data_IF_641253419485
#
_entry.id   IF_641253419485
#
_cell.length_a   1.000
_cell.length_b   1.000
_cell.length_c   1.000
_cell.angle_alpha   90.00
_cell.angle_beta   90.00
_cell.angle_gamma   90.00
#
_symmetry.space_group_name_H-M   'P 1'
#
loop_
_entity.id
_entity.type
_entity.pdbx_description
1 polymer ?
#
# COMPACT_ATOMS: atom_id res chain seq x y z
N UNK A 1 39.19 32.99 -15.10
CA UNK A 1 39.56 31.53 -15.61
C UNK A 1 39.79 30.30 -14.72
N UNK A 2 40.83 31.02 -13.28
CA UNK A 2 40.05 29.70 -11.68
C UNK A 2 38.43 29.19 -11.85
N UNK A 3 37.90 30.74 -11.77
CA UNK A 3 36.48 30.94 -11.40
C UNK A 3 35.24 29.71 -12.34
N UNK A 4 35.65 29.80 -13.71
CA UNK A 4 34.89 28.76 -14.53
C UNK A 4 34.87 27.32 -14.74
N UNK A 5 36.32 27.25 -14.05
CA UNK A 5 36.68 25.80 -14.08
C UNK A 5 36.13 25.05 -12.56
N UNK A 6 36.27 25.88 -11.48
CA UNK A 6 35.78 25.64 -10.40
C UNK A 6 34.04 25.61 -10.33
N UNK A 7 33.52 26.45 -11.21
CA UNK A 7 31.90 26.35 -10.97
C UNK A 7 31.72 25.03 -12.12
N UNK A 8 32.41 24.71 -13.42
CA UNK A 8 32.16 23.50 -14.40
C UNK A 8 32.05 22.54 -13.55
N UNK A 9 33.45 22.30 -13.08
CA UNK A 9 33.98 20.98 -11.95
C UNK A 9 32.72 20.92 -10.63
N UNK A 10 32.91 21.38 -9.78
CA UNK A 10 31.96 21.76 -8.20
C UNK A 10 30.85 22.13 -8.66
N UNK A 11 30.30 23.27 -8.82
CA UNK A 11 29.01 24.30 -8.56
C UNK A 11 28.15 23.67 -9.57
N UNK A 12 27.87 23.41 -10.82
CA UNK A 12 27.09 22.65 -11.55
C UNK A 12 27.20 21.09 -11.22
N UNK A 13 28.10 20.68 -11.14
CA UNK A 13 27.50 18.76 -10.56
C UNK A 13 27.00 19.13 -9.44
N UNK A 14 27.51 19.36 -8.05
CA UNK A 14 26.28 19.38 -6.83
C UNK A 14 25.47 19.80 -7.06
N UNK A 15 24.97 21.24 -7.67
CA UNK A 15 23.24 21.15 -8.02
C UNK A 15 22.76 19.86 -9.05
N UNK A 16 23.44 19.16 -9.65
CA UNK A 16 22.66 18.33 -10.35
C UNK A 16 22.38 17.71 -9.94
N UNK A 17 23.38 16.92 -9.04
CA UNK A 17 23.74 15.73 -7.69
C UNK A 17 22.30 16.13 -7.17
N UNK A 18 22.05 17.59 -5.80
CA UNK A 18 21.01 17.67 -5.34
C UNK A 18 19.83 17.63 -6.48
N UNK A 19 19.68 18.16 -7.24
CA UNK A 19 18.55 18.01 -7.81
C UNK A 19 17.92 16.61 -8.55
N UNK A 20 18.94 15.47 -8.64
CA UNK A 20 18.62 14.20 -8.64
C UNK A 20 18.28 13.81 -7.23
N UNK A 21 19.02 13.52 -6.13
CA UNK A 21 18.20 13.44 -4.85
C UNK A 21 16.94 13.61 -4.88
N UNK A 22 16.73 15.48 -4.65
CA UNK A 22 15.13 15.66 -4.69
C UNK A 22 14.16 15.37 -5.18
N UNK A 23 14.25 14.82 -7.33
CA UNK A 23 13.29 14.11 -7.59
C UNK A 23 13.40 13.31 -7.42
N UNK A 24 14.26 12.22 -7.61
CA UNK A 24 14.65 10.54 -7.72
C UNK A 24 14.14 10.15 -5.85
N UNK A 25 14.97 10.97 -4.90
CA UNK A 25 14.57 10.81 -3.43
C UNK A 25 12.97 11.11 -3.03
N UNK A 26 13.03 12.63 -2.78
CA UNK A 26 11.68 12.98 -2.58
C UNK A 26 10.44 12.80 -3.02
N UNK A 27 10.40 13.04 -4.44
CA UNK A 27 9.34 12.60 -5.43
C UNK A 27 8.48 10.83 -5.48
N UNK A 28 9.71 10.14 -5.40
CA UNK A 28 9.71 8.63 -5.50
C UNK A 28 9.21 7.91 -4.21
N UNK A 29 9.95 9.04 -3.09
CA UNK A 29 9.76 8.34 -1.93
C UNK A 29 7.84 8.82 -1.62
N UNK A 30 7.78 10.17 -1.87
CA UNK A 30 7.03 11.01 -1.14
C UNK A 30 5.28 10.41 -2.10
N UNK A 31 6.11 10.22 -3.44
CA UNK A 31 4.20 9.74 -3.90
C UNK A 31 4.14 8.25 -3.98
N UNK A 32 5.36 7.00 -3.70
CA UNK A 32 5.28 6.21 -3.28
C UNK A 32 5.20 5.64 -2.01
N UNK A 33 5.24 6.35 -1.08
CA UNK A 33 4.53 5.75 0.48
C UNK A 33 3.39 6.57 0.73
N UNK A 34 3.32 7.58 -0.11
CA UNK A 34 2.32 8.25 0.04
C UNK A 34 0.88 7.91 -0.32
N UNK A 35 -0.27 8.87 -0.54
CA UNK A 35 -1.35 8.78 -0.84
C UNK A 35 -1.44 7.90 -1.66
N UNK A 36 -0.51 7.75 -3.07
CA UNK A 36 -0.79 6.79 -4.50
C UNK A 36 -0.15 5.64 -3.85
N UNK A 37 0.73 5.44 -2.80
CA UNK A 37 0.99 4.09 -2.20
C UNK A 37 0.08 3.11 -1.69
N UNK A 38 -0.76 3.94 -0.79
CA UNK A 38 -1.69 3.40 0.15
C UNK A 38 -2.85 3.02 -0.81
N UNK A 39 -3.11 3.71 -2.23
CA UNK A 39 -4.13 3.54 -3.01
C UNK A 39 -4.15 2.35 -3.94
N UNK A 40 -2.31 2.10 -4.49
CA UNK A 40 -2.40 0.98 -5.05
C UNK A 40 -1.86 -0.02 -4.11
N UNK A 41 -1.91 -0.45 -2.99
CA UNK A 41 -2.02 -1.35 -1.81
C UNK A 41 -3.46 -1.27 -1.50
N UNK A 42 -4.16 -0.60 -1.31
CA UNK A 42 -5.45 -0.66 -1.37
C UNK A 42 -6.00 -1.02 -2.83
N UNK A 43 -5.87 -0.70 -3.94
CA UNK A 43 -6.42 -1.38 -5.01
C UNK A 43 -6.07 -3.06 -5.20
N UNK A 44 -4.45 -3.60 -5.00
CA UNK A 44 -3.83 -4.53 -4.76
C UNK A 44 -4.73 -5.86 -3.59
N UNK A 45 -5.16 -5.39 -2.57
CA UNK A 45 -5.62 -5.98 -1.75
C UNK A 45 -7.41 -6.01 -2.05
N UNK A 46 -7.99 -5.34 -2.49
CA UNK A 46 -9.63 -5.52 -3.65
C UNK A 46 -9.56 -6.53 -4.07
N UNK A 47 -8.37 -6.24 -5.21
CA UNK A 47 -8.38 -7.70 -6.32
C UNK A 47 -8.00 -8.86 -5.85
N UNK A 48 -7.21 -8.92 -4.72
CA UNK A 48 -7.39 -10.51 -3.94
C UNK A 48 -8.52 -10.89 -3.62
N UNK A 49 -9.14 -9.92 -3.03
CA UNK A 49 -10.44 -10.19 -1.86
C UNK A 49 -11.24 -10.43 -3.05
N UNK A 50 -11.40 -9.61 -4.33
CA UNK A 50 -12.36 -9.83 -5.09
C UNK A 50 -12.09 -11.44 -6.01
N UNK A 51 -10.96 -11.44 -5.83
CA UNK A 51 -10.45 -12.96 -6.71
C UNK A 51 -10.62 -14.28 -5.66
N UNK A 52 -11.07 -13.79 -4.15
CA UNK A 52 -12.13 -14.66 -3.72
C UNK A 52 -13.18 -15.32 -4.00
N UNK A 53 -13.99 -14.59 -4.70
CA UNK A 53 -15.24 -14.29 -4.99
C UNK A 53 -15.29 -15.93 -6.29
N UNK A 54 -14.69 -16.48 -6.03
CA UNK A 54 -15.00 -17.77 -6.91
C UNK A 54 -15.86 -18.38 -7.83
N UNK A 55 -17.58 -17.61 -7.75
CA UNK A 55 -18.29 -17.59 -8.12
C UNK A 55 -19.35 -19.19 -8.19
N UNK A 56 -18.78 -19.68 -7.62
CA UNK A 56 -19.26 -21.45 -7.07
C UNK A 56 -20.00 -20.94 -6.32
N UNK A 57 -21.80 -20.73 -6.18
CA UNK A 57 -22.89 -21.11 -5.04
C UNK A 57 -22.36 -21.98 -3.90
N UNK A 58 -21.34 -23.19 -4.07
CA UNK A 58 -21.21 -23.84 -3.17
C UNK A 58 -20.07 -23.35 -1.60
N UNK A 59 -19.38 -22.29 -2.26
CA UNK A 59 -18.19 -21.60 -1.36
C UNK A 59 -19.24 -20.53 -0.65
N UNK A 60 -20.21 -19.99 -0.81
CA UNK A 60 -21.03 -19.08 -0.46
C UNK A 60 -21.99 -19.71 0.23
N UNK A 61 -22.44 -20.55 0.00
CA UNK A 61 -23.42 -21.56 1.06
C UNK A 61 -22.66 -21.95 2.17
N UNK A 62 -21.60 -22.91 2.33
CA UNK A 62 -20.01 -22.96 3.31
C UNK A 62 -20.02 -21.95 4.36
N UNK A 63 -19.64 -21.10 3.34
CA UNK A 63 -19.09 -19.88 4.23
C UNK A 63 -20.59 -18.94 4.68
N UNK A 64 -21.19 -19.01 4.37
CA UNK A 64 -22.95 -18.36 5.40
C UNK A 64 -22.99 -19.63 6.55
N UNK A 65 -22.81 -20.62 6.55
CA UNK A 65 -23.38 -21.59 7.37
C UNK A 65 -22.00 -21.29 8.84
N UNK A 66 -20.88 -21.26 8.46
CA UNK A 66 -19.56 -20.60 9.09
C UNK A 66 -20.17 -19.76 10.24
N UNK A 67 -20.24 -18.79 8.81
CA UNK A 67 -20.62 -17.36 9.77
C UNK A 67 -21.65 -17.24 10.44
N UNK A 68 -22.75 -17.92 10.44
CA UNK A 68 -23.73 -18.08 11.61
C UNK A 68 -23.26 -18.93 12.79
N UNK A 69 -22.62 -20.24 12.28
CA UNK A 69 -22.24 -20.77 13.17
C UNK A 69 -21.51 -20.33 14.32
N UNK A 70 -20.02 -19.42 14.31
CA UNK A 70 -19.17 -18.73 14.54
C UNK A 70 -20.21 -17.44 15.27
N UNK A 71 -21.00 -16.86 14.89
CA UNK A 71 -21.65 -15.76 14.89
C UNK A 71 -22.57 -16.41 16.88
N UNK A 72 -23.36 -17.29 16.46
CA UNK A 72 -24.46 -17.63 17.86
C UNK A 72 -22.90 -18.23 18.44
N UNK A 73 -21.88 -18.73 18.20
CA UNK A 73 -21.11 -19.59 19.15
C UNK A 73 -20.69 -18.48 20.18
N UNK A 74 -20.01 -17.37 19.18
CA UNK A 74 -19.47 -15.89 20.61
C UNK A 74 -20.43 -15.42 20.64
N UNK A 75 -21.96 -15.59 20.41
CA UNK A 75 -23.11 -14.85 21.30
C UNK A 75 -23.14 -15.49 22.15
N UNK A 76 -23.38 -16.81 22.43
CA UNK A 76 -23.41 -18.04 23.50
C UNK A 76 -22.22 -17.84 24.62
N UNK A 77 -20.83 -17.92 23.72
CA UNK A 77 -19.95 -17.68 24.78
C UNK A 77 -19.67 -16.50 25.67
N UNK A 78 -19.61 -15.40 24.53
CA UNK A 78 -18.95 -14.11 25.17
C UNK A 78 -20.08 -13.03 25.11
N UNK A 79 -21.41 -13.24 25.07
CA UNK A 79 -22.56 -11.95 25.49
C UNK A 79 -23.49 -12.65 26.39
N UNK A 80 -23.43 -13.86 26.03
CA UNK A 80 -24.44 -14.71 27.43
C UNK A 80 -24.20 -15.05 29.39
N UNK A 81 -22.60 -14.47 29.14
CA UNK A 81 -21.85 -14.64 30.48
C UNK A 81 -21.57 -13.37 30.89
N UNK A 82 -22.92 -12.40 31.38
CA UNK A 82 -22.62 -11.11 31.90
C UNK A 82 -24.07 -11.31 32.42
#
# INVERSE_FOLDING_TARGET
YFDEIYDFIFTKNVFRLGRWFWKGGDTYIIDGFGPDGIAATVVRAARRLGAVQSGLLYHYAFAMIIGVVALVSWYVLGGGAH
#
